data_IF_681829071333
#
_entry.id   IF_681829071333
#
_cell.length_a   1.000
_cell.length_b   1.000
_cell.length_c   1.000
_cell.angle_alpha   90.00
_cell.angle_beta   90.00
_cell.angle_gamma   90.00
#
_symmetry.space_group_name_H-M   'P 1'
#
loop_
_entity.id
_entity.type
_entity.pdbx_description
1 polymer ?
#
# COMPACT_ATOMS: atom_id res chain seq x y z
N UNK A 1 -11.55 -12.25 0.47
CA UNK A 1 -10.24 -11.70 -0.40
C UNK A 1 -11.04 -10.81 -0.91
N UNK A 2 -12.00 -10.87 -1.99
CA UNK A 2 -12.35 -10.57 -3.24
C UNK A 2 -13.22 -9.17 -2.33
N UNK A 3 -13.92 -9.14 -1.14
CA UNK A 3 -13.90 -8.15 -0.47
C UNK A 3 -13.15 -7.19 -0.37
N UNK A 4 -11.94 -7.19 -0.07
CA UNK A 4 -10.88 -6.66 0.64
C UNK A 4 -10.34 -5.91 -0.44
N UNK A 5 -10.42 -5.86 -1.74
CA UNK A 5 -9.75 -5.46 -3.12
C UNK A 5 -10.83 -4.77 -3.37
N UNK A 6 -12.32 -5.00 -3.32
CA UNK A 6 -13.32 -3.98 -3.72
C UNK A 6 -13.16 -3.01 -2.60
N UNK A 7 -13.24 -3.07 -1.79
CA UNK A 7 -13.24 -2.06 -0.44
C UNK A 7 -11.81 -1.11 -1.12
N UNK A 8 -10.86 -1.34 -0.94
CA UNK A 8 -9.31 -1.13 -1.66
C UNK A 8 -9.89 -0.07 -2.68
N UNK A 9 -10.05 -0.69 -3.81
CA UNK A 9 -10.91 0.09 -4.96
C UNK A 9 -11.36 1.05 -5.04
N UNK A 10 -12.24 1.19 -4.38
CA UNK A 10 -13.42 1.92 -3.31
C UNK A 10 -12.69 3.35 -2.60
N UNK A 11 -11.63 2.64 -1.99
CA UNK A 11 -10.95 4.06 -0.99
C UNK A 11 -10.22 4.57 -2.19
N UNK A 12 -9.84 3.95 -2.87
CA UNK A 12 -8.57 4.90 -4.06
C UNK A 12 -9.16 5.38 -5.33
N UNK A 13 -10.36 4.63 -5.50
CA UNK A 13 -11.56 5.90 -6.26
C UNK A 13 -12.07 7.30 -5.30
N UNK A 14 -12.18 7.01 -4.18
CA UNK A 14 -12.40 8.40 -3.17
C UNK A 14 -11.49 9.30 -3.29
N UNK A 15 -10.04 9.15 -3.16
CA UNK A 15 -8.80 9.72 -3.06
C UNK A 15 -8.45 9.94 -4.66
N UNK A 16 -8.78 9.47 -5.65
CA UNK A 16 -8.81 9.81 -6.48
C UNK A 16 -9.84 11.19 -7.34
N UNK A 17 -11.01 11.38 -6.60
CA UNK A 17 -11.20 11.94 -6.47
C UNK A 17 -11.39 13.16 -5.72
N UNK A 18 -10.62 13.01 -4.26
CA UNK A 18 -9.96 14.10 -3.85
C UNK A 18 -8.53 15.08 -4.55
N UNK A 19 -8.23 13.84 -4.77
CA UNK A 19 -7.25 14.87 -5.84
C UNK A 19 -7.23 15.23 -6.71
N UNK A 20 -8.39 14.65 -7.49
CA UNK A 20 -8.61 15.35 -8.98
C UNK A 20 -7.44 15.11 -10.44
N UNK A 21 -6.81 13.88 -10.06
CA UNK A 21 -5.94 13.02 -11.38
C UNK A 21 -5.93 11.68 -10.60
N UNK A 22 -5.02 11.21 -11.84
CA UNK A 22 -4.46 9.78 -11.03
C UNK A 22 -4.03 9.87 -10.29
N UNK A 23 -4.06 8.36 -9.49
CA UNK A 23 -3.25 7.94 -8.17
C UNK A 23 -1.87 7.35 -8.57
N UNK A 24 -0.92 8.32 -7.33
CA UNK A 24 0.44 7.21 -7.53
C UNK A 24 0.69 6.47 -6.62
N UNK A 25 0.58 5.26 -6.64
CA UNK A 25 0.21 4.10 -5.97
C UNK A 25 1.58 3.22 -5.60
N UNK A 26 1.69 3.43 -4.59
CA UNK A 26 2.84 2.16 -3.71
C UNK A 26 2.62 0.85 -3.30
N UNK A 27 2.86 -0.46 -3.20
CA UNK A 27 2.62 -1.88 -2.85
C UNK A 27 4.08 -2.04 -2.54
N UNK A 28 4.89 -2.20 -1.26
CA UNK A 28 6.23 -2.35 -0.73
C UNK A 28 6.04 -3.87 -0.49
N UNK A 29 4.87 -4.69 -0.30
CA UNK A 29 5.31 -5.67 -0.03
C UNK A 29 4.24 -6.04 -0.70
N UNK A 30 4.20 -6.12 -2.14
CA UNK A 30 3.29 -6.13 -3.02
C UNK A 30 2.54 -8.09 -3.59
N UNK A 31 3.79 -9.23 -3.20
CA UNK A 31 3.92 -10.30 -3.55
C UNK A 31 3.89 -10.56 -4.94
N UNK A 32 2.91 -11.67 -5.73
CA UNK A 32 2.24 -11.62 -6.70
C UNK A 32 1.29 -10.40 -7.67
N UNK A 33 1.06 -9.42 -6.57
CA UNK A 33 0.43 -8.16 -7.29
C UNK A 33 -1.17 -8.04 -7.13
N UNK A 34 -1.62 -8.95 -6.12
CA UNK A 34 -3.25 -8.96 -6.02
C UNK A 34 -3.99 -8.03 -5.82
N UNK A 35 -3.39 -7.10 -5.44
CA UNK A 35 -4.20 -5.40 -4.81
C UNK A 35 -3.98 -4.61 -6.52
N UNK A 36 -2.88 -4.73 -6.93
CA UNK A 36 -2.65 -4.14 -7.99
C UNK A 36 -3.38 -4.58 -9.23
N UNK A 37 -3.79 -6.05 -9.19
CA UNK A 37 -4.75 -6.06 -10.49
C UNK A 37 -6.26 -5.18 -10.58
N UNK A 38 -6.14 -5.34 -9.41
CA UNK A 38 -7.82 -4.48 -9.28
C UNK A 38 -8.03 -3.40 -9.50
N UNK A 39 -6.77 -2.59 -8.76
CA UNK A 39 -6.30 -1.07 -9.34
C UNK A 39 -6.28 -0.89 -10.43
N UNK A 40 -5.86 -1.19 -11.37
CA UNK A 40 -4.97 -1.31 -13.17
C UNK A 40 -6.28 -1.99 -13.62
N UNK A 41 -7.18 -2.54 -13.24
CA UNK A 41 -8.63 -2.84 -14.17
C UNK A 41 -9.24 -1.78 -14.15
N UNK A 42 -8.88 -0.65 -13.48
CA UNK A 42 -9.75 0.45 -13.08
C UNK A 42 -9.24 1.73 -14.58
N UNK A 43 -9.68 1.94 -15.28
CA UNK A 43 -9.31 3.28 -16.43
C UNK A 43 -9.35 4.58 -15.60
N UNK A 44 -8.08 5.00 -16.00
CA UNK A 44 -7.64 6.22 -15.32
C UNK A 44 -7.51 6.54 -13.48
N UNK A 45 -7.10 5.11 -13.42
CA UNK A 45 -7.03 5.36 -11.64
C UNK A 45 -5.78 5.54 -11.19
N UNK A 46 -4.89 4.85 -11.84
CA UNK A 46 -3.25 4.53 -11.35
C UNK A 46 -2.27 5.46 -12.55
N UNK A 47 -2.00 6.50 -12.35
CA UNK A 47 -0.86 6.88 -12.49
C UNK A 47 0.79 6.92 -12.42
N UNK A 48 1.30 6.28 -11.41
CA UNK A 48 1.84 6.12 -11.23
C UNK A 48 2.22 4.72 -10.11
N UNK A 49 3.17 3.85 -10.40
CA UNK A 49 3.15 2.55 -9.85
C UNK A 49 4.78 2.38 -9.03
N UNK A 50 4.70 1.86 -8.14
CA UNK A 50 5.70 1.57 -7.09
C UNK A 50 5.07 -0.36 -7.03
N UNK A 51 5.89 -1.47 -7.13
CA UNK A 51 5.71 -2.75 -6.62
C UNK A 51 6.80 -2.75 -6.35
N UNK A 52 7.17 -3.97 -5.39
CA UNK A 52 7.97 -4.59 -4.98
C UNK A 52 8.00 -5.25 -3.84
N UNK A 53 8.35 -6.12 -4.25
CA UNK A 53 8.21 -7.45 -2.95
C UNK A 53 10.08 -8.15 -2.22
N UNK A 54 10.28 -8.50 -1.32
CA UNK A 54 11.53 -8.65 -1.01
C UNK A 54 12.01 -10.47 -1.45
N UNK A 55 10.87 -10.96 -2.19
CA UNK A 55 11.32 -12.31 -2.44
C UNK A 55 11.01 -12.48 -4.22
N UNK A 56 12.59 -12.75 -4.79
CA UNK A 56 12.29 -12.40 -6.26
C UNK A 56 11.57 -13.62 -6.73
N UNK A 57 11.33 -14.57 -6.59
CA UNK A 57 9.76 -15.60 -7.37
C UNK A 57 8.70 -14.42 -6.95
N UNK A 58 8.58 -13.96 -6.27
CA UNK A 58 7.23 -13.51 -6.22
C UNK A 58 7.34 -12.29 -7.41
N UNK A 59 8.32 -11.31 -7.53
CA UNK A 59 8.50 -10.69 -8.42
C UNK A 59 8.52 -11.01 -9.79
N UNK A 60 9.03 -12.26 -10.14
CA UNK A 60 9.27 -12.93 -11.55
C UNK A 60 6.98 -12.98 -12.10
N UNK A 61 6.69 -13.59 -11.02
CA UNK A 61 5.31 -14.08 -11.11
C UNK A 61 4.32 -12.65 -11.33
N UNK A 62 4.95 -11.42 -10.57
CA UNK A 62 3.87 -9.97 -10.53
C UNK A 62 4.33 -9.41 -11.89
N UNK A 63 5.87 -9.66 -12.32
CA UNK A 63 6.15 -9.23 -13.82
C UNK A 63 5.42 -9.50 -14.82
N UNK A 64 5.12 -11.21 -14.88
CA UNK A 64 4.41 -11.64 -15.93
C UNK A 64 2.47 -11.55 -15.57
N UNK A 65 2.65 -11.19 -14.34
CA UNK A 65 1.12 -10.24 -13.89
C UNK A 65 0.69 -8.78 -14.72
N UNK A 66 1.75 -8.42 -14.59
CA UNK A 66 1.80 -6.70 -14.99
C UNK A 66 2.25 -6.66 -16.18
N UNK A 67 2.67 -7.73 -17.49
CA UNK A 67 2.53 -7.80 -18.59
C UNK A 67 0.94 -7.82 -19.45
N UNK A 68 0.18 -8.47 -18.46
CA UNK A 68 -0.99 -8.87 -18.34
C UNK A 68 -2.45 -7.47 -18.17
N UNK A 69 -2.05 -7.38 -16.89
CA UNK A 69 -3.09 -6.08 -15.94
C UNK A 69 -2.85 -4.77 -16.20
N UNK A 70 -1.51 -4.33 -16.96
CA UNK A 70 -0.77 -3.06 -17.37
C UNK A 70 -0.90 -3.05 -18.59
N UNK A 71 -0.89 -4.06 -19.25
CA UNK A 71 -0.77 -4.12 -21.20
C UNK A 71 1.09 -3.19 -21.23
N UNK A 72 1.63 -3.73 -20.43
CA UNK A 72 3.13 -2.83 -21.26
C UNK A 72 3.77 -4.23 -21.13
N UNK A 73 4.88 -3.89 -21.99
CA UNK A 73 6.30 -5.33 -22.12
C UNK A 73 6.97 -4.57 -20.47
N UNK A 74 7.56 -5.72 -20.07
CA UNK A 74 7.82 -6.00 -18.34
C UNK A 74 9.15 -7.00 -18.58
N UNK A 75 10.20 -7.01 -18.16
CA UNK A 75 11.16 -7.95 -17.76
C UNK A 75 10.73 -9.95 -17.61
N UNK A 76 11.37 -10.23 -17.96
CA UNK A 76 10.95 -12.34 -17.34
C UNK A 76 11.61 -12.62 -16.35
N UNK A 77 12.99 -11.45 -15.76
CA UNK A 77 13.47 -12.24 -14.29
C UNK A 77 13.49 -10.77 -13.60
N UNK A 78 13.21 -11.40 -12.45
CA UNK A 78 12.90 -10.38 -11.19
C UNK A 78 14.81 -9.83 -11.24
N UNK A 79 14.57 -8.55 -10.98
CA UNK A 79 16.11 -7.71 -10.43
C UNK A 79 16.00 -6.74 -9.42
N UNK A 80 16.73 -6.32 -9.36
CA UNK A 80 16.86 -5.09 -7.83
C UNK A 80 15.84 -4.07 -8.52
N UNK A 81 14.92 -3.29 -7.69
CA UNK A 81 13.79 -2.20 -7.80
C UNK A 81 14.85 -1.56 -9.34
N UNK A 82 13.73 -0.93 -9.66
CA UNK A 82 14.28 0.28 -11.11
C UNK A 82 13.20 0.94 -11.73
N UNK A 83 13.12 1.49 -12.49
CA UNK A 83 12.11 2.18 -13.38
C UNK A 83 12.38 1.63 -14.67
N UNK A 84 10.93 0.51 -14.68
CA UNK A 84 11.00 0.20 -16.00
C UNK A 84 10.27 0.65 -16.74
N UNK A 85 9.31 1.91 -16.59
CA UNK A 85 8.53 2.94 -17.54
C UNK A 85 8.63 4.07 -16.90
N UNK A 86 7.92 4.98 -17.26
CA UNK A 86 8.51 6.49 -16.78
C UNK A 86 7.61 6.56 -15.35
N UNK A 87 6.39 5.78 -15.68
CA UNK A 87 5.63 6.03 -14.52
C UNK A 87 5.24 4.77 -13.73
N UNK A 88 6.38 3.39 -14.00
CA UNK A 88 6.69 2.36 -13.23
C UNK A 88 7.67 2.01 -12.58
N UNK A 89 7.88 2.13 -11.46
CA UNK A 89 9.21 1.13 -10.18
C UNK A 89 8.69 -0.02 -10.10
N UNK A 90 9.71 -1.29 -10.51
CA UNK A 90 8.92 -2.32 -9.85
C UNK A 90 10.10 -3.35 -10.01
N UNK A 91 10.23 -4.08 -9.19
CA UNK A 91 11.36 -4.96 -9.16
C UNK A 91 11.65 -5.46 -6.84
N UNK A 92 12.94 -6.61 -7.09
CA UNK A 92 13.13 -6.74 -5.74
C UNK A 92 13.76 -5.46 -4.81
N UNK A 93 13.07 -5.49 -3.84
CA UNK A 93 13.89 -4.49 -2.69
C UNK A 93 13.12 -5.11 -1.45
N UNK A 94 14.34 -4.67 -0.47
CA UNK A 94 13.64 -4.44 1.16
C UNK A 94 12.94 -2.77 1.00
N UNK A 95 11.31 -3.00 1.89
CA UNK A 95 10.97 -1.78 2.02
C UNK A 95 10.84 -1.28 2.66
N UNK A 96 11.82 -1.49 4.35
CA UNK A 96 12.36 -0.76 5.06
C UNK A 96 13.19 0.28 4.60
N UNK A 97 14.03 0.13 3.40
CA UNK A 97 14.98 1.07 2.64
C UNK A 97 14.51 1.77 1.47
N UNK A 98 13.41 1.86 1.00
CA UNK A 98 12.97 2.26 -0.06
C UNK A 98 12.92 4.38 -0.28
N UNK A 99 12.51 4.86 1.92
CA UNK A 99 12.28 5.98 1.68
C UNK A 99 13.69 6.52 1.60
N UNK A 100 15.40 5.67 1.30
CA UNK A 100 16.55 6.39 1.52
C UNK A 100 16.46 6.82 0.39
N UNK A 101 16.15 6.24 -0.82
CA UNK A 101 15.73 6.65 -2.36
C UNK A 101 15.00 8.45 -2.57
N UNK A 102 15.73 8.98 -2.94
CA UNK A 102 14.83 10.81 -3.04
C UNK A 102 13.69 10.29 -4.16
N UNK A 103 14.13 9.69 -5.42
CA UNK A 103 13.29 9.44 -6.28
C UNK A 103 11.94 8.45 -5.81
N UNK A 104 12.34 7.64 -4.50
CA UNK A 104 10.63 7.27 -4.35
C UNK A 104 10.46 7.64 -3.02
N UNK A 105 10.87 8.51 -1.93
CA UNK A 105 10.35 8.76 -0.54
C UNK A 105 9.71 9.99 -1.21
N UNK A 106 8.51 10.81 -0.65
CA UNK A 106 7.50 11.75 -0.54
C UNK A 106 7.07 11.67 -2.13
N UNK A 107 6.52 10.22 -2.32
CA UNK A 107 6.15 10.70 -4.10
C UNK A 107 4.67 9.55 -3.86
N UNK A 108 4.63 9.26 -2.83
CA UNK A 108 2.88 8.33 -3.38
C UNK A 108 1.64 9.09 -2.69
N UNK A 109 0.60 8.63 -2.92
CA UNK A 109 -0.67 9.14 -2.61
C UNK A 109 -1.42 7.91 -2.07
N UNK A 110 -1.15 6.88 -2.26
CA UNK A 110 -1.93 5.67 -1.95
C UNK A 110 -0.19 4.20 -1.15
N UNK A 111 -0.30 3.98 -0.33
CA UNK A 111 0.48 3.35 0.29
C UNK A 111 -0.57 2.08 0.94
N UNK A 112 0.12 0.73 0.61
CA UNK A 112 -0.64 -0.40 0.73
C UNK A 112 0.41 -1.12 1.38
N UNK A 113 0.33 -1.06 2.94
CA UNK A 113 0.86 -2.27 3.64
C UNK A 113 0.30 -3.13 4.28
N UNK A 114 0.47 -4.73 3.26
CA UNK A 114 0.52 -5.60 3.39
C UNK A 114 1.05 -6.80 4.27
N UNK A 115 1.85 -6.64 5.25
CA UNK A 115 2.51 -7.40 6.14
C UNK A 115 2.37 -7.53 7.71
N UNK A 116 0.89 -8.13 7.76
CA UNK A 116 -0.01 -8.07 8.83
C UNK A 116 0.60 -8.14 10.11
N UNK A 117 2.11 -9.04 10.33
CA UNK A 117 2.65 -9.26 11.35
C UNK A 117 3.45 -8.21 11.90
N UNK A 118 4.08 -7.67 10.65
CA UNK A 118 5.29 -6.32 11.24
C UNK A 118 4.76 -5.07 10.63
N UNK A 119 3.21 -4.94 10.16
CA UNK A 119 2.78 -3.81 10.01
C UNK A 119 2.93 -2.63 10.90
N UNK A 120 2.30 -2.70 12.30
CA UNK A 120 2.40 -0.99 13.03
C UNK A 120 3.86 -1.06 13.55
N UNK A 121 5.20 -2.15 13.59
CA UNK A 121 5.89 -2.05 13.54
C UNK A 121 6.65 -0.69 12.56
N UNK A 122 6.65 -1.26 11.30
CA UNK A 122 7.33 -0.44 9.74
C UNK A 122 6.47 0.54 9.29
N UNK A 123 5.01 1.01 10.14
CA UNK A 123 4.61 2.07 10.01
C UNK A 123 5.80 3.37 9.79
N UNK A 124 6.57 3.66 11.22
CA UNK A 124 7.24 5.23 11.11
C UNK A 124 8.50 4.86 9.86
N UNK A 125 9.11 3.76 9.69
CA UNK A 125 9.71 3.69 8.21
C UNK A 125 8.88 3.79 6.51
N UNK A 126 7.57 3.29 6.95
CA UNK A 126 7.05 3.11 5.79
C UNK A 126 6.26 4.97 5.29
N UNK A 127 6.11 5.44 6.31
CA UNK A 127 5.93 6.82 6.32
C UNK A 127 5.47 7.78 5.09
N UNK A 128 7.34 7.95 5.35
CA UNK A 128 8.25 8.99 4.71
C UNK A 128 8.00 8.77 3.19
N UNK A 129 7.50 7.23 2.71
CA UNK A 129 6.90 7.10 1.25
C UNK A 129 5.65 8.09 0.85
N UNK A 130 5.00 8.66 1.79
CA UNK A 130 3.91 9.58 1.44
C UNK A 130 4.24 10.80 0.85
N UNK A 131 3.44 11.50 -0.21
CA UNK A 131 3.06 12.87 -0.31
C UNK A 131 3.10 13.27 0.56
N UNK A 132 3.43 14.33 1.77
CA UNK A 132 2.70 15.15 2.34
C UNK A 132 2.51 16.91 2.04
N UNK A 133 2.84 16.79 0.80
CA UNK A 133 2.20 18.42 0.20
C UNK A 133 0.76 18.04 0.25
N UNK A 134 -0.17 17.20 0.02
CA UNK A 134 -1.18 17.03 -0.08
C UNK A 134 -2.14 15.88 0.79
N UNK A 135 -3.49 15.30 0.36
CA UNK A 135 -3.97 14.32 0.89
C UNK A 135 -2.97 12.83 0.84
N UNK A 136 -2.87 12.34 1.56
CA UNK A 136 -2.97 10.65 0.78
C UNK A 136 -3.31 9.84 2.39
N UNK A 137 -2.69 8.60 2.00
CA UNK A 137 -3.83 7.56 2.68
C UNK A 137 -2.76 6.41 2.98
N UNK A 138 -3.03 5.05 3.49
CA UNK A 138 -2.63 4.41 3.90
C UNK A 138 -3.48 3.04 4.32
N UNK A 139 -3.59 2.04 3.35
CA UNK A 139 -4.37 0.96 3.67
C UNK A 139 -3.42 -0.29 3.79
N UNK A 140 -3.76 -0.75 5.38
CA UNK A 140 -2.67 -1.80 6.01
C UNK A 140 -3.73 -2.83 6.32
N UNK A 141 -3.06 -3.81 6.60
CA UNK A 141 -3.39 -4.89 7.00
C UNK A 141 -2.46 -5.32 8.73
N UNK A 142 -3.07 -5.86 9.83
CA UNK A 142 -2.66 -6.42 10.88
C UNK A 142 -2.81 -7.45 11.29
N UNK A 143 -2.67 -8.11 12.71
CA UNK A 143 -2.88 -9.07 12.71
C UNK A 143 -3.27 -9.17 14.36
N UNK A 144 -4.54 -9.21 15.68
CA UNK A 144 -4.23 -8.83 16.49
C UNK A 144 -5.10 -9.91 17.33
N UNK A 145 -5.06 -10.10 18.74
CA UNK A 145 -6.84 -10.76 19.64
C UNK A 145 -7.28 -9.91 19.68
N UNK A 146 -8.04 -9.98 19.84
CA UNK A 146 -9.71 -9.17 20.12
C UNK A 146 -9.69 -8.39 20.77
N UNK A 147 -8.92 -9.32 22.33
CA UNK A 147 -8.63 -8.22 23.19
C UNK A 147 -7.52 -7.44 22.97
N UNK A 148 -6.45 -7.41 22.28
CA UNK A 148 -5.45 -6.68 21.98
C UNK A 148 -5.76 -5.60 20.73
N UNK A 149 -7.16 -5.28 20.31
CA UNK A 149 -7.25 -4.31 19.07
C UNK A 149 -7.68 -2.94 19.38
N UNK A 150 -7.64 -2.80 20.55
CA UNK A 150 -7.90 -1.16 20.67
C UNK A 150 -5.98 -0.83 21.28
N UNK A 151 -5.21 -1.21 21.55
CA UNK A 151 -3.74 -0.93 21.92
C UNK A 151 -3.10 -1.20 20.65
N UNK A 152 -3.75 -1.99 19.95
CA UNK A 152 -3.17 -2.03 18.03
C UNK A 152 -3.15 -1.01 17.53
N UNK A 153 -4.93 -0.50 17.44
CA UNK A 153 -5.38 0.79 16.79
C UNK A 153 -4.35 2.16 17.91
N UNK A 154 -4.38 2.25 19.17
CA UNK A 154 -3.17 3.37 19.27
C UNK A 154 -1.93 3.59 19.03
N UNK A 155 -1.56 2.30 18.80
CA UNK A 155 -0.21 2.00 18.55
C UNK A 155 -0.23 2.20 17.01
N UNK A 156 -0.85 1.95 16.16
CA UNK A 156 -1.43 2.79 14.70
C UNK A 156 -1.30 4.55 14.56
N UNK A 157 -2.15 4.91 15.88
CA UNK A 157 -2.62 6.02 15.41
C UNK A 157 -0.96 6.72 15.51
N UNK A 158 0.02 6.41 17.00
CA UNK A 158 0.59 7.06 17.62
C UNK A 158 1.86 6.73 16.44
N UNK A 159 1.98 5.66 15.46
CA UNK A 159 2.97 5.82 14.35
C UNK A 159 2.47 6.45 13.08
N UNK A 160 1.32 7.36 13.22
CA UNK A 160 0.85 7.70 11.62
C UNK A 160 1.15 9.09 12.06
N UNK A 161 1.11 10.12 10.94
CA UNK A 161 1.00 11.67 10.70
C UNK A 161 -0.29 12.32 11.36
N UNK A 162 -0.74 13.57 11.44
CA UNK A 162 -2.19 13.57 11.90
C UNK A 162 -2.75 13.68 10.24
N UNK A 163 -4.32 12.82 10.79
CA UNK A 163 -4.85 12.87 9.84
C UNK A 163 -5.91 13.70 9.57
N UNK A 164 -5.92 13.77 8.25
CA UNK A 164 -6.59 14.78 7.13
C UNK A 164 -8.14 15.04 8.48
N UNK A 165 -8.55 16.13 8.26
CA UNK A 165 -9.71 16.71 8.89
C UNK A 165 -10.97 16.09 8.47
N UNK A 166 -11.68 16.04 9.23
CA UNK A 166 -13.19 15.34 9.02
C UNK A 166 -13.35 13.82 8.72
N UNK A 167 -11.96 13.27 8.46
CA UNK A 167 -12.17 12.01 8.58
C UNK A 167 -12.38 10.27 9.47
N UNK A 168 -12.36 9.60 9.59
CA UNK A 168 -12.42 8.95 10.70
C UNK A 168 -11.13 8.66 11.32
N UNK A 169 -10.71 8.42 12.47
CA UNK A 169 -9.28 7.90 13.28
C UNK A 169 -9.11 6.43 12.39
N UNK A 170 -8.08 5.99 12.18
CA UNK A 170 -7.59 4.57 11.81
C UNK A 170 -7.94 3.80 13.11
N UNK A 171 -9.19 2.81 12.68
CA UNK A 171 -9.25 1.78 13.49
C UNK A 171 -9.27 0.43 12.89
N UNK A 172 -9.04 -0.89 13.05
CA UNK A 172 -9.16 -2.12 13.03
C UNK A 172 -10.22 -2.38 12.97
N UNK A 173 -10.85 -2.91 11.79
CA UNK A 173 -11.56 -4.29 11.20
C UNK A 173 -11.68 -5.19 11.00
N UNK A 174 -12.27 -6.37 11.87
CA UNK A 174 -11.80 -7.93 11.49
C UNK A 174 -12.65 -8.19 10.58
N UNK A 175 -11.72 -9.13 9.61
CA UNK A 175 -11.74 -9.47 8.19
C UNK A 175 -12.27 -10.86 8.49
N UNK A 176 -11.49 -11.56 9.33
CA UNK A 176 -11.47 -13.06 9.38
C UNK A 176 -10.58 -13.75 10.70
N UNK A 177 -10.82 -15.00 11.15
CA UNK A 177 -10.08 -15.82 11.85
C UNK A 177 -8.58 -15.90 11.17
N UNK A 178 -7.71 -15.88 12.15
CA UNK A 178 -5.90 -15.81 11.33
C UNK A 178 -5.57 -16.95 11.83
N UNK A 179 -5.70 -17.32 13.11
CA UNK A 179 -5.98 -18.70 14.35
C UNK A 179 -7.40 -18.35 15.24
N UNK A 180 -6.78 -19.63 16.21
CA UNK A 180 -7.58 -19.59 17.32
C UNK A 180 -7.97 -18.33 17.56
N UNK A 181 -6.83 -17.96 18.27
CA UNK A 181 -6.69 -16.39 19.23
C UNK A 181 -7.01 -15.39 18.17
N UNK A 182 -5.99 -15.10 17.21
CA UNK A 182 -5.94 -14.35 16.12
C UNK A 182 -6.85 -13.44 14.89
N UNK A 183 -6.95 -12.38 15.02
CA UNK A 183 -7.94 -11.96 13.72
C UNK A 183 -6.87 -11.24 12.94
N UNK A 184 -7.35 -11.49 11.12
CA UNK A 184 -6.92 -10.37 10.38
C UNK A 184 -7.99 -9.42 10.18
N UNK A 185 -7.12 -8.33 10.42
CA UNK A 185 -7.80 -6.83 10.74
C UNK A 185 -7.40 -6.26 9.34
N UNK A 186 -8.00 -5.18 8.90
CA UNK A 186 -7.54 -4.17 7.93
C UNK A 186 -7.96 -3.06 8.69
N UNK A 187 -7.45 -1.51 7.74
CA UNK A 187 -7.41 -0.71 8.50
C UNK A 187 -7.33 0.46 7.07
N UNK A 188 -8.06 1.75 7.08
CA UNK A 188 -7.28 2.66 6.11
C UNK A 188 -6.65 4.02 7.16
N UNK A 189 -6.06 4.84 6.65
CA UNK A 189 -5.74 6.16 7.42
C UNK A 189 -5.98 7.42 6.45
N UNK A 190 -6.40 8.09 6.42
CA UNK A 190 -6.24 9.41 5.53
C UNK A 190 -5.55 10.08 6.51
N UNK A 191 -4.48 10.99 5.52
CA UNK A 191 -3.32 11.56 6.07
C UNK A 191 -3.67 12.93 5.74
N UNK A 192 -3.41 14.12 6.25
CA UNK A 192 -3.68 15.22 5.67
C UNK A 192 -1.83 15.90 5.18
N UNK A 193 -1.82 16.94 4.30
CA UNK A 193 -0.91 17.60 4.31
C UNK A 193 -0.05 17.90 5.34
N UNK A 194 1.20 18.09 5.38
CA UNK A 194 2.50 18.33 6.20
C UNK A 194 2.03 19.86 6.75
N UNK A 195 1.99 20.45 7.95
CA UNK A 195 2.01 21.76 8.39
C UNK A 195 3.45 22.61 8.36
#
# INVERSE_FOLDING_TARGET
LQTERLETLRLAKELRSMLGRPLRVCDPFCGVGPALATLLGETDLVGRMLASDLNPDAVELLLDNLRRWDRRDYPTEAKKISRLHEDRIVGVADATKLYEDPSISGAWDLLLVNLPHRTVDLLPTLVPLLDRTGTSMIRGRAIAAESEIEDVNEAIRRALPPRLQGTPEPTLRIKREYSSTLRLCSFEAWIGPAP
#
